data_IF_678209799943
#
_entry.id   IF_678209799943
#
_cell.length_a   1.000
_cell.length_b   1.000
_cell.length_c   1.000
_cell.angle_alpha   90.00
_cell.angle_beta   90.00
_cell.angle_gamma   90.00
#
_symmetry.space_group_name_H-M   'P 1'
#
loop_
_entity.id
_entity.type
_entity.pdbx_description
1 polymer ?
#
# COMPACT_ATOMS: atom_id res chain seq x y z
N UNK A 1 -38.26 23.17 3.83
CA UNK A 1 -36.95 22.75 2.49
C UNK A 1 -35.89 22.76 3.45
N UNK A 2 -35.91 21.10 3.46
CA UNK A 2 -34.44 20.87 3.79
C UNK A 2 -33.35 21.28 2.75
N UNK A 3 -32.70 21.92 3.39
CA UNK A 3 -31.19 21.99 2.06
C UNK A 3 -30.61 20.96 2.24
N UNK A 4 -30.37 19.49 1.57
CA UNK A 4 -29.51 19.19 1.22
C UNK A 4 -27.94 19.98 0.98
N UNK A 5 -27.79 19.62 2.86
CA UNK A 5 -26.29 19.40 2.51
C UNK A 5 -25.29 19.08 1.35
N UNK A 6 -24.46 19.63 0.24
CA UNK A 6 -24.11 18.94 -0.85
C UNK A 6 -23.01 17.92 -0.33
N UNK A 7 -23.18 16.45 -0.19
CA UNK A 7 -22.80 15.67 0.21
C UNK A 7 -21.49 15.05 -0.62
N UNK A 8 -20.44 15.39 -0.05
CA UNK A 8 -19.37 14.95 -0.29
C UNK A 8 -19.27 14.05 -0.84
N UNK A 9 -18.68 13.82 -2.32
CA UNK A 9 -18.67 12.56 -3.39
C UNK A 9 -17.75 11.65 -2.93
N UNK A 10 -18.27 10.40 -2.74
CA UNK A 10 -16.97 9.63 -2.22
C UNK A 10 -16.03 9.44 -3.14
N UNK A 11 -14.25 10.18 -2.76
CA UNK A 11 -13.12 9.96 -3.11
C UNK A 11 -12.51 9.12 -2.99
N UNK A 12 -11.84 8.08 -4.21
CA UNK A 12 -10.78 6.94 -4.33
C UNK A 12 -9.55 7.92 -4.32
N UNK A 13 -8.62 7.60 -3.28
CA UNK A 13 -7.46 8.19 -3.86
C UNK A 13 -5.94 6.74 -3.48
N UNK A 14 -5.33 6.96 -4.92
CA UNK A 14 -4.50 6.65 -5.41
C UNK A 14 -3.06 7.02 -5.41
N UNK A 15 -2.23 5.83 -4.58
CA UNK A 15 -0.70 6.30 -4.26
C UNK A 15 0.19 5.18 -4.62
N UNK A 16 0.62 5.31 -6.51
CA UNK A 16 1.55 4.76 -7.31
C UNK A 16 2.54 5.14 -6.97
N UNK A 17 3.17 4.03 -6.80
CA UNK A 17 5.23 4.23 -6.87
C UNK A 17 5.60 5.14 -6.06
N UNK A 18 4.57 5.64 -5.09
CA UNK A 18 5.31 6.82 -3.83
C UNK A 18 5.39 6.23 -2.52
N UNK A 19 4.77 5.42 -1.95
CA UNK A 19 4.22 4.95 -0.22
C UNK A 19 5.83 4.25 -0.01
N UNK A 20 6.28 3.06 -0.80
CA UNK A 20 7.99 3.03 -0.45
C UNK A 20 9.22 3.86 -0.05
N UNK A 21 8.80 5.34 -0.52
CA UNK A 21 9.84 6.05 -0.86
C UNK A 21 10.19 7.03 0.93
N UNK A 22 8.48 6.83 1.43
CA UNK A 22 7.99 7.51 2.23
C UNK A 22 8.62 6.65 3.94
N UNK A 23 8.89 7.16 4.75
CA UNK A 23 9.13 6.83 6.27
C UNK A 23 7.58 6.28 6.75
N UNK A 24 7.59 5.37 7.30
CA UNK A 24 6.38 4.82 8.32
C UNK A 24 5.56 6.13 8.80
N UNK A 25 6.15 6.78 9.59
CA UNK A 25 5.60 7.79 9.89
C UNK A 25 5.14 9.05 9.05
N UNK A 26 5.56 9.01 8.20
CA UNK A 26 5.49 10.41 6.94
C UNK A 26 3.99 10.15 6.43
N UNK A 27 4.03 8.27 6.33
CA UNK A 27 2.99 7.92 5.17
C UNK A 27 1.89 7.59 6.24
N UNK A 28 1.78 7.40 7.45
CA UNK A 28 0.67 7.75 9.38
C UNK A 28 0.28 9.12 9.40
N UNK A 29 0.94 9.95 8.93
CA UNK A 29 0.55 11.21 8.75
C UNK A 29 -0.28 11.47 7.69
N UNK A 30 0.46 11.28 6.60
CA UNK A 30 -0.39 10.93 5.19
C UNK A 30 -1.77 10.18 5.42
N UNK A 31 -1.83 9.63 5.61
CA UNK A 31 -3.51 8.62 5.91
C UNK A 31 -4.51 9.69 6.82
N UNK A 32 -3.76 10.14 7.98
CA UNK A 32 -4.55 10.95 8.94
C UNK A 32 -4.67 11.77 8.51
N UNK A 33 -4.27 13.07 7.98
CA UNK A 33 -4.44 13.78 6.93
C UNK A 33 -5.54 14.06 6.04
N UNK A 34 -5.30 12.93 4.95
CA UNK A 34 -6.52 12.48 3.66
C UNK A 34 -7.58 12.20 4.81
N UNK A 35 -8.00 10.90 5.65
CA UNK A 35 -9.18 10.94 6.33
C UNK A 35 -10.09 12.40 7.17
N UNK A 36 -8.71 13.35 7.66
CA UNK A 36 -9.48 14.35 8.19
C UNK A 36 -10.05 15.64 6.90
N UNK A 37 -9.34 15.50 5.82
CA UNK A 37 -9.80 16.28 4.50
C UNK A 37 -11.11 15.73 3.95
N UNK A 38 -11.32 14.19 3.89
CA UNK A 38 -12.38 13.71 3.23
C UNK A 38 -13.23 13.07 4.09
N UNK A 39 -14.54 13.19 4.17
CA UNK A 39 -15.43 12.63 5.03
C UNK A 39 -15.93 11.04 4.56
N UNK A 40 -15.80 10.28 3.02
CA UNK A 40 -15.76 9.29 2.87
C UNK A 40 -14.49 8.66 1.45
N UNK A 41 -13.54 8.55 2.25
CA UNK A 41 -12.36 7.48 1.74
C UNK A 41 -11.71 6.73 1.44
N UNK A 42 -11.99 5.93 -0.23
CA UNK A 42 -11.03 5.25 0.10
C UNK A 42 -9.22 5.07 -0.02
N UNK A 43 -8.46 4.79 -0.12
CA UNK A 43 -7.11 4.83 -0.38
C UNK A 43 -6.44 3.72 -1.13
N UNK A 44 -5.67 3.34 -1.70
CA UNK A 44 -5.40 2.07 -2.73
C UNK A 44 -4.03 2.57 -3.23
N UNK A 45 -2.88 2.06 -2.22
CA UNK A 45 -1.29 2.16 -2.84
C UNK A 45 -0.54 0.49 -2.91
N UNK A 46 0.52 0.79 -4.21
CA UNK A 46 1.49 -0.14 -3.92
C UNK A 46 2.13 -0.72 -2.78
N UNK A 47 2.68 -1.32 -1.89
CA UNK A 47 3.31 -2.13 -1.22
C UNK A 47 3.85 -3.13 -1.18
N UNK A 48 5.13 -2.71 -0.64
CA UNK A 48 6.00 -4.21 -0.60
C UNK A 48 5.80 -5.07 0.93
N UNK A 49 5.83 -6.53 0.79
CA UNK A 49 6.32 -7.08 1.70
C UNK A 49 7.02 -6.80 2.81
N UNK A 50 6.92 -6.44 4.27
CA UNK A 50 8.44 -6.42 4.65
C UNK A 50 9.29 -7.13 5.21
N UNK A 51 9.68 -8.38 4.58
CA UNK A 51 10.63 -9.25 4.44
C UNK A 51 11.46 -8.68 3.34
N UNK A 52 10.88 -8.27 2.04
CA UNK A 52 11.59 -7.25 0.99
C UNK A 52 12.37 -6.73 1.21
N UNK A 53 12.01 -5.66 2.09
CA UNK A 53 12.80 -4.25 2.22
C UNK A 53 13.71 -5.18 3.74
N UNK A 54 13.24 -5.69 4.82
CA UNK A 54 15.05 -6.55 5.01
C UNK A 54 15.80 -7.05 4.45
N UNK A 55 15.33 -7.59 3.10
CA UNK A 55 16.43 -7.99 2.31
C UNK A 55 16.76 -6.82 0.99
N UNK A 56 16.41 -5.48 1.34
CA UNK A 56 16.66 -4.55 0.18
C UNK A 56 18.09 -4.60 0.10
N UNK A 57 18.94 -5.20 0.30
CA UNK A 57 20.82 -4.94 -0.33
C UNK A 57 20.42 -5.91 -1.44
N UNK A 58 19.71 -7.20 -1.41
CA UNK A 58 19.18 -8.11 -2.70
C UNK A 58 19.04 -7.53 -3.30
N UNK A 59 17.06 -7.44 -3.49
CA UNK A 59 16.23 -7.18 -3.91
C UNK A 59 16.15 -5.49 -4.34
N UNK A 60 16.92 -4.43 -3.95
CA UNK A 60 16.55 -3.08 -4.57
C UNK A 60 17.55 -2.45 -4.86
N UNK A 61 18.75 -3.16 -5.25
CA UNK A 61 20.00 -2.99 -5.53
C UNK A 61 20.13 -2.22 -6.41
N UNK A 62 19.35 -2.76 -7.37
CA UNK A 62 19.24 -2.06 -9.11
C UNK A 62 19.02 -1.10 -9.30
N UNK A 63 17.89 -0.73 -8.06
CA UNK A 63 17.25 0.40 -8.11
C UNK A 63 18.18 1.77 -7.34
N UNK A 64 18.32 1.24 -6.33
CA UNK A 64 19.35 2.42 -5.61
C UNK A 64 20.74 2.40 -6.76
N UNK A 65 21.34 1.43 -7.43
CA UNK A 65 22.66 2.12 -8.07
C UNK A 65 21.75 2.72 -9.26
N UNK A 66 21.14 2.50 -10.14
CA UNK A 66 20.42 3.06 -11.29
C UNK A 66 20.06 4.61 -10.94
N UNK A 67 18.82 4.95 -10.09
CA UNK A 67 18.16 5.42 -9.54
C UNK A 67 18.64 6.93 -8.62
N UNK A 68 19.22 5.88 -7.73
CA UNK A 68 19.54 6.92 -6.26
C UNK A 68 18.78 6.87 -5.45
N UNK A 69 17.40 5.96 -5.77
CA UNK A 69 15.97 5.81 -4.72
C UNK A 69 16.34 4.69 -3.64
N UNK A 70 16.08 5.24 -2.43
CA UNK A 70 16.21 3.84 -1.14
C UNK A 70 14.81 3.60 -0.89
N UNK A 71 13.81 2.74 -0.80
CA UNK A 71 12.82 2.20 -0.78
C UNK A 71 12.73 1.96 1.18
N UNK A 72 12.24 2.46 1.59
CA UNK A 72 12.56 2.48 2.85
C UNK A 72 10.89 2.30 3.93
N UNK A 73 10.03 1.94 3.28
CA UNK A 73 8.65 1.71 3.71
C UNK A 73 8.13 0.06 2.72
N UNK A 74 7.61 -0.86 3.83
CA UNK A 74 6.72 -1.79 3.40
C UNK A 74 5.50 -2.13 4.49
N UNK A 75 4.94 -3.08 4.35
CA UNK A 75 4.01 -3.55 5.08
C UNK A 75 3.14 -4.91 4.56
N UNK A 76 2.87 -5.38 5.94
CA UNK A 76 2.32 -6.88 5.44
C UNK A 76 1.02 -6.54 4.88
N UNK A 77 0.07 -6.54 3.79
CA UNK A 77 -1.07 -6.57 3.25
C UNK A 77 -1.62 -5.24 3.58
N UNK A 78 -3.01 -4.83 3.18
CA UNK A 78 -3.60 -3.72 3.57
C UNK A 78 -4.09 -3.78 5.16
N UNK A 79 -4.03 -4.65 5.88
CA UNK A 79 -3.88 -4.93 7.21
C UNK A 79 -2.83 -4.05 7.46
N UNK A 80 -1.49 -4.26 7.30
CA UNK A 80 -0.57 -3.31 7.75
C UNK A 80 -0.18 -1.75 7.79
N UNK A 81 -1.17 -1.60 6.28
CA UNK A 81 -1.11 -0.10 5.96
C UNK A 81 -2.27 0.90 6.88
N UNK A 82 -3.85 -0.03 6.76
CA UNK A 82 -4.39 0.38 7.98
C UNK A 82 -4.68 0.25 9.03
N UNK A 83 -3.34 -0.27 9.64
CA UNK A 83 -2.57 -0.14 11.17
C UNK A 83 -1.89 0.51 11.27
N UNK A 84 -1.48 1.79 9.90
CA UNK A 84 -0.50 2.64 10.38
C UNK A 84 -1.34 3.72 11.38
N UNK A 85 -2.42 3.99 10.83
CA UNK A 85 -3.39 5.40 11.14
C UNK A 85 -4.75 4.50 11.44
N UNK A 86 -5.51 5.22 13.00
CA UNK A 86 -6.45 5.03 13.77
C UNK A 86 -7.88 5.63 12.72
N UNK A 87 -8.48 4.91 11.88
CA UNK A 87 -9.96 5.44 11.51
C UNK A 87 -9.99 4.77 9.63
N UNK A 88 -8.61 3.97 9.70
CA UNK A 88 -9.17 3.12 8.30
C UNK A 88 -9.09 1.38 8.47
N UNK A 89 -9.64 0.78 7.91
CA UNK A 89 -10.44 -0.22 7.66
C UNK A 89 -9.43 -1.51 6.35
N UNK A 90 -8.86 -2.47 6.38
CA UNK A 90 -8.12 -2.77 5.03
C UNK A 90 -9.24 -3.53 4.55
N UNK A 91 -9.50 -3.50 3.42
CA UNK A 91 -10.50 -3.92 2.38
C UNK A 91 -9.99 -4.95 1.59
N UNK A 92 -9.37 -5.07 0.93
CA UNK A 92 -8.50 -6.13 -0.14
C UNK A 92 -7.00 -5.68 0.21
N UNK A 93 -6.53 -6.86 -0.41
CA UNK A 93 -4.79 -7.26 -0.69
C UNK A 93 -4.72 -7.62 -1.87
N UNK A 94 -4.36 -7.00 -3.06
CA UNK A 94 -4.68 -7.61 -4.62
C UNK A 94 -2.84 -7.65 -4.98
N UNK A 95 -2.98 -8.84 -5.41
CA UNK A 95 -1.89 -9.90 -5.68
C UNK A 95 -1.54 -9.07 -7.58
N UNK A 96 -1.04 -7.91 -7.60
CA UNK A 96 -0.61 -7.44 -8.76
C UNK A 96 0.73 -7.84 -9.28
N UNK A 97 1.61 -8.63 -9.36
CA UNK A 97 2.50 -9.46 -9.93
C UNK A 97 1.93 -10.57 -10.69
N UNK A 98 0.80 -11.06 -10.66
CA UNK A 98 0.08 -12.08 -10.94
C UNK A 98 -0.48 -11.72 -13.03
N UNK A 99 -1.36 -10.85 -13.05
CA UNK A 99 -1.39 -10.38 -13.95
C UNK A 99 -0.08 -10.06 -15.33
N UNK A 100 0.80 -9.50 -14.55
CA UNK A 100 1.77 -9.25 -15.46
C UNK A 100 2.93 -9.86 -16.00
N UNK A 101 2.96 -11.17 -15.95
CA UNK A 101 3.29 -12.49 -16.77
C UNK A 101 4.22 -13.48 -15.61
N UNK A 102 4.32 -14.51 -16.69
CA UNK A 102 4.65 -15.65 -16.26
C UNK A 102 5.90 -16.06 -14.98
N UNK A 103 6.57 -15.07 -15.14
CA UNK A 103 7.80 -14.79 -14.54
C UNK A 103 7.27 -13.76 -13.00
N UNK A 104 6.64 -13.00 -13.14
CA UNK A 104 6.52 -12.19 -11.90
C UNK A 104 5.04 -13.09 -11.18
N UNK A 105 4.28 -13.86 -11.93
CA UNK A 105 3.62 -14.98 -11.35
C UNK A 105 4.06 -16.16 -10.86
N UNK A 106 4.99 -16.80 -11.32
CA UNK A 106 6.09 -17.81 -10.54
C UNK A 106 6.83 -17.02 -9.06
N UNK A 107 7.41 -15.82 -9.31
CA UNK A 107 7.86 -15.22 -8.57
C UNK A 107 6.94 -15.12 -6.92
N UNK A 108 5.73 -14.30 -7.49
CA UNK A 108 4.89 -14.45 -6.54
C UNK A 108 4.54 -15.46 -5.69
N UNK A 109 4.14 -17.03 -6.60
CA UNK A 109 3.74 -18.27 -5.73
C UNK A 109 4.47 -18.42 -4.64
N UNK A 110 6.19 -18.45 -5.68
CA UNK A 110 7.30 -18.98 -4.54
C UNK A 110 7.43 -18.20 -3.44
N UNK A 111 6.68 -16.72 -3.34
CA UNK A 111 7.61 -15.82 -2.31
C UNK A 111 6.26 -16.51 -0.89
N UNK A 112 4.76 -16.60 -1.63
CA UNK A 112 3.39 -16.64 -1.27
C UNK A 112 3.78 -18.27 -0.35
N UNK A 113 4.78 -19.37 -0.87
CA UNK A 113 5.05 -20.39 -0.35
C UNK A 113 5.97 -20.53 0.70
N UNK A 114 7.04 -19.39 0.65
CA UNK A 114 8.11 -19.14 1.42
C UNK A 114 7.48 -18.41 2.82
N UNK A 115 6.35 -17.25 2.47
CA UNK A 115 5.99 -16.63 3.55
C UNK A 115 4.65 -16.36 3.88
N UNK A 116 4.12 -17.76 4.05
CA UNK A 116 2.83 -18.21 4.66
C UNK A 116 1.56 -17.75 4.02
N UNK A 117 1.65 -17.47 2.66
CA UNK A 117 0.61 -16.64 1.76
C UNK A 117 0.47 -15.34 1.40
N UNK A 118 1.46 -14.69 2.03
CA UNK A 118 2.00 -13.13 1.76
C UNK A 118 2.16 -13.17 0.09
N UNK A 119 2.33 -11.74 -0.01
CA UNK A 119 2.33 -11.35 -1.44
C UNK A 119 3.48 -10.69 -1.32
N UNK A 120 4.51 -10.66 -1.97
CA UNK A 120 6.01 -9.86 -2.02
C UNK A 120 5.71 -8.25 -2.31
N UNK A 121 4.66 -8.35 -3.60
CA UNK A 121 4.34 -6.85 -4.12
C UNK A 121 3.04 -6.79 -4.38
N UNK A 122 2.07 -6.22 -3.51
CA UNK A 122 0.55 -6.20 -3.87
C UNK A 122 0.22 -4.60 -3.76
N UNK A 123 -1.26 -4.73 -4.20
CA UNK A 123 -2.20 -2.81 -4.31
C UNK A 123 -3.02 -3.35 -2.81
N UNK A 124 -2.44 -2.90 -1.79
CA UNK A 124 -3.28 -2.81 -0.39
C UNK A 124 -4.37 -2.29 -1.08
N UNK A 125 -5.42 -1.99 -0.24
CA UNK A 125 -7.09 -1.09 -0.33
C UNK A 125 -7.20 -1.35 0.85
N UNK A 126 -7.36 0.02 1.12
CA UNK A 126 -8.61 0.18 2.70
C UNK A 126 -9.56 1.64 1.97
N UNK A 127 -10.11 1.16 3.29
CA UNK A 127 -11.38 2.29 3.40
C UNK A 127 -11.44 3.08 4.87
N UNK A 128 -12.09 4.21 4.77
CA UNK A 128 -12.03 5.23 6.45
C UNK A 128 -13.14 4.89 7.12
N UNK A 129 -13.12 4.38 7.95
CA UNK A 129 -14.12 3.93 9.08
C UNK A 129 -15.08 5.22 9.31
N UNK A 130 -16.17 5.11 8.73
CA UNK A 130 -17.55 6.41 9.61
C UNK A 130 -17.22 6.12 10.41
#
# INVERSE_FOLDING_TARGET
MASEDPQEPPTLLIAEGVMMYLEAQTVARLLSALRAHFSAAEFCADSYDSTMLKNREHYHKFIKETTGAEYVFATNGAEGIAALSPGWSPVETIDVMSPIGRIFQAASKTHQLCYHGRLPYYLAYITSTT
#
